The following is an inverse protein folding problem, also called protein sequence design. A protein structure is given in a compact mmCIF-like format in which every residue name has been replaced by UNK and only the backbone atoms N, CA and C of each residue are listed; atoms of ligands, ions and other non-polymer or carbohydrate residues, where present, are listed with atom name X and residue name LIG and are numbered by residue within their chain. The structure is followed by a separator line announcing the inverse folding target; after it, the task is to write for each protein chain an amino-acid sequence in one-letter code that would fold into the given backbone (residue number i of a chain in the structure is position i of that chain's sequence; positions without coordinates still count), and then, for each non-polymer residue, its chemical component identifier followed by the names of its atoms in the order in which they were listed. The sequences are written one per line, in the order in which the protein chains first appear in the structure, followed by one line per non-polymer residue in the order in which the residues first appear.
data_IF_372660306925
#
_entry.id   IF_372660306925
#
_cell.length_a   1.000
_cell.length_b   1.000
_cell.length_c   1.000
_cell.angle_alpha   90.00
_cell.angle_beta   90.00
_cell.angle_gamma   90.00
#
_symmetry.space_group_name_H-M   'P 1'
#
loop_
_entity.id
_entity.type
_entity.pdbx_description
1 polymer ?
#
# COMPACT_ATOMS: atom_id res chain seq x y z
N UNK A 1 -8.62 -8.88 -4.62
CA UNK A 1 -7.71 -8.11 -5.55
C UNK A 1 -7.56 -6.62 -5.03
N UNK A 2 -6.75 -5.76 -4.61
CA UNK A 2 -6.91 -4.25 -4.04
C UNK A 2 -6.59 -3.64 -4.76
N UNK A 3 -6.87 -2.26 -4.88
CA UNK A 3 -6.42 -1.35 -6.26
C UNK A 3 -5.29 -0.48 -5.21
N UNK A 4 -4.87 0.38 -5.73
CA UNK A 4 -3.88 1.58 -4.78
C UNK A 4 -4.73 2.67 -4.65
N UNK A 5 -5.92 2.86 -5.03
CA UNK A 5 -7.00 3.73 -4.41
C UNK A 5 -7.51 3.71 -3.11
N UNK A 6 -7.89 2.30 -2.76
CA UNK A 6 -8.08 1.40 -1.34
C UNK A 6 -6.70 1.30 -0.22
N UNK A 7 -5.85 2.15 -0.63
CA UNK A 7 -5.10 2.25 0.29
C UNK A 7 -5.29 3.08 1.67
N UNK A 8 -5.65 3.07 2.77
CA UNK A 8 -5.69 3.40 3.73
C UNK A 8 -4.60 3.04 4.92
N UNK A 9 -4.06 4.12 5.99
CA UNK A 9 -3.79 3.31 7.30
C UNK A 9 -4.79 2.16 8.02
N UNK A 10 -4.26 1.38 8.46
CA UNK A 10 -5.03 0.12 8.73
C UNK A 10 -5.48 -1.25 8.08
N UNK A 11 -5.84 -1.18 6.87
CA UNK A 11 -6.34 -2.01 5.65
C UNK A 11 -5.43 -3.13 5.93
N UNK A 12 -5.29 -4.29 5.94
CA UNK A 12 -4.92 -5.61 6.01
C UNK A 12 -5.52 -6.71 4.72
N UNK A 13 -4.38 -6.91 4.04
CA UNK A 13 -4.65 -7.81 2.56
C UNK A 13 -3.62 -9.02 2.99
N UNK A 14 -4.12 -10.00 1.53
CA UNK A 14 -2.95 -11.00 1.80
C UNK A 14 -2.19 -10.52 0.28
N UNK A 15 -0.94 -10.76 0.93
CA UNK A 15 0.20 -10.96 -0.48
C UNK A 15 1.25 -11.66 -0.36
N UNK A 16 1.51 -12.48 -1.55
CA UNK A 16 2.52 -13.69 -1.97
C UNK A 16 2.23 -14.73 -0.11
N UNK A 17 1.35 -15.18 0.11
CA UNK A 17 0.61 -16.29 1.27
C UNK A 17 1.03 -15.42 2.36
N UNK A 18 1.61 -13.95 2.85
CA UNK A 18 1.56 -13.43 4.14
C UNK A 18 0.57 -12.53 4.19
N UNK A 19 0.13 -12.40 5.51
CA UNK A 19 -0.95 -10.70 5.57
C UNK A 19 0.13 -9.97 5.86
N UNK A 20 -0.48 -8.81 5.76
CA UNK A 20 0.06 -7.34 5.62
C UNK A 20 -1.11 -6.34 5.83
N UNK A 21 -0.62 -5.45 6.95
CA UNK A 21 -1.15 -4.21 7.16
C UNK A 21 -0.51 -3.15 6.81
N UNK A 22 -1.24 -2.30 5.97
CA UNK A 22 -0.69 -0.31 5.79
C UNK A 22 -0.40 0.33 7.09
N UNK A 23 0.64 0.27 7.95
CA UNK A 23 1.01 1.31 8.40
C UNK A 23 1.00 3.27 7.96
N UNK A 24 1.52 3.05 6.78
CA UNK A 24 1.86 4.39 6.19
C UNK A 24 1.50 3.79 5.05
N UNK A 25 0.62 5.28 3.93
CA UNK A 25 1.19 5.49 2.41
C UNK A 25 1.04 6.94 2.30
N UNK A 26 1.70 6.79 1.16
CA UNK A 26 2.26 8.33 0.90
C UNK A 26 1.87 8.26 -1.32
N UNK A 27 1.23 9.13 -1.11
CA UNK A 27 0.41 9.34 -3.18
C UNK A 27 1.56 10.54 -3.60
N UNK A 28 2.59 9.87 -4.46
CA UNK A 28 3.29 10.30 -5.16
C UNK A 28 2.94 11.11 -6.59
N UNK A 29 2.87 12.42 -6.79
CA UNK A 29 2.95 12.54 -8.30
C UNK A 29 4.84 13.42 -8.37
N UNK A 30 5.33 12.79 -9.67
CA UNK A 30 6.16 12.59 -10.43
C UNK A 30 6.20 14.16 -11.57
N UNK A 31 6.72 15.02 -11.38
CA UNK A 31 6.66 16.18 -12.48
C UNK A 31 6.82 15.35 -13.87
N UNK A 32 7.60 14.55 -14.21
CA UNK A 32 7.28 13.89 -15.46
C UNK A 32 7.37 12.48 -15.36
N UNK A 33 6.31 11.43 -14.93
CA UNK A 33 5.86 10.35 -14.60
C UNK A 33 4.69 10.02 -14.05
N UNK A 34 4.47 8.81 -14.49
CA UNK A 34 2.84 8.02 -13.59
C UNK A 34 3.20 8.40 -12.05
N UNK A 35 1.67 8.94 -11.75
CA UNK A 35 1.48 9.07 -10.29
C UNK A 35 1.45 7.62 -9.80
N UNK A 36 1.99 7.24 -8.69
CA UNK A 36 2.09 6.25 -7.65
C UNK A 36 1.95 6.10 -6.13
N UNK A 37 1.87 5.25 -5.72
CA UNK A 37 1.96 4.80 -4.12
C UNK A 37 2.91 4.23 -3.35
N UNK A 38 3.73 4.85 -2.42
CA UNK A 38 4.46 4.16 -1.44
C UNK A 38 3.98 3.61 -0.16
N UNK A 39 4.02 2.65 0.18
CA UNK A 39 3.92 1.87 1.41
C UNK A 39 4.34 1.45 2.01
N UNK A 40 4.29 1.23 3.80
CA UNK A 40 4.72 0.79 4.43
C UNK A 40 4.27 -0.07 5.13
N UNK A 41 4.61 -1.12 4.88
CA UNK A 41 3.77 -2.65 5.11
C UNK A 41 3.97 -3.12 6.63
N UNK A 42 3.53 -3.72 7.62
CA UNK A 42 3.87 -4.74 8.29
C UNK A 42 3.50 -6.08 8.31
N UNK A 43 4.31 -6.61 8.02
CA UNK A 43 3.51 -8.44 8.69
C UNK A 43 2.99 -8.42 9.66
N UNK A 44 1.98 -9.33 9.92
CA UNK A 44 1.40 -9.71 11.21
C UNK A 44 1.43 -10.93 11.37
N UNK A 45 1.79 -12.15 10.65
CA UNK A 45 2.17 -13.28 10.88
C UNK A 45 3.68 -13.80 10.64
#
# INVERSE_FOLDING_TARGET
MINASDFRNGVTFEMENGIWTIVSFLHVKPGKGAAFVRTKLKNIV
#
